data_IF_082828443716
#
_entry.id   IF_082828443716
#
_cell.length_a   1.000
_cell.length_b   1.000
_cell.length_c   1.000
_cell.angle_alpha   90.00
_cell.angle_beta   90.00
_cell.angle_gamma   90.00
#
_symmetry.space_group_name_H-M   'P 1'
#
loop_
_entity.id
_entity.type
_entity.pdbx_description
1 polymer ?
#
# COMPACT_ATOMS: atom_id res chain seq x y z
N UNK A 1 26.18 -47.83 8.85
CA UNK A 1 26.36 -49.31 8.56
C UNK A 1 25.16 -49.29 6.71
N UNK A 2 25.78 -49.67 5.64
CA UNK A 2 25.76 -50.10 4.48
C UNK A 2 24.77 -48.52 3.82
N UNK A 3 24.62 -48.70 2.62
CA UNK A 3 25.82 -48.65 1.58
C UNK A 3 25.46 -47.82 -0.20
N UNK A 4 26.12 -47.05 -0.42
CA UNK A 4 25.96 -46.39 -1.87
C UNK A 4 25.42 -47.13 -2.85
N UNK A 5 24.48 -46.59 -4.10
CA UNK A 5 24.88 -46.35 -5.29
C UNK A 5 24.88 -45.12 -6.24
N UNK A 6 25.39 -45.07 -6.53
CA UNK A 6 25.95 -43.89 -7.82
C UNK A 6 25.56 -44.80 -8.79
N UNK A 7 24.88 -44.36 -9.89
CA UNK A 7 24.80 -44.21 -11.15
C UNK A 7 24.88 -43.09 -11.97
N UNK A 8 26.16 -43.32 -12.73
CA UNK A 8 26.55 -42.44 -13.66
C UNK A 8 26.10 -42.99 -14.90
N UNK A 9 25.61 -42.00 -15.94
CA UNK A 9 25.23 -41.78 -16.97
C UNK A 9 25.88 -40.95 -17.61
N UNK A 10 26.63 -41.12 -19.26
CA UNK A 10 27.56 -39.94 -19.77
C UNK A 10 27.01 -40.27 -21.11
N UNK A 11 26.48 -39.43 -21.96
CA UNK A 11 26.32 -39.35 -23.47
C UNK A 11 26.25 -37.68 -23.68
N UNK A 12 27.70 -36.95 -23.57
CA UNK A 12 28.07 -36.78 -25.12
C UNK A 12 27.58 -35.68 -25.98
N UNK A 13 28.24 -34.40 -26.08
CA UNK A 13 29.00 -33.46 -26.84
C UNK A 13 27.97 -33.58 -28.20
N UNK A 14 27.93 -31.92 -28.35
CA UNK A 14 28.32 -31.22 -30.09
C UNK A 14 28.64 -29.71 -29.48
N UNK A 15 29.72 -29.29 -30.36
CA UNK A 15 30.19 -27.81 -30.84
C UNK A 15 29.07 -27.03 -31.29
N UNK A 16 29.95 -25.85 -30.76
CA UNK A 16 30.47 -24.65 -30.93
C UNK A 16 29.53 -24.08 -32.49
N UNK A 17 29.10 -22.98 -31.84
CA UNK A 17 28.89 -21.57 -32.78
C UNK A 17 29.04 -20.40 -31.90
N UNK A 18 30.25 -19.69 -32.48
CA UNK A 18 30.70 -17.88 -32.34
C UNK A 18 29.55 -17.36 -33.50
N UNK A 19 29.15 -16.55 -32.90
CA UNK A 19 28.75 -15.19 -33.81
C UNK A 19 29.27 -13.88 -32.95
N UNK A 20 29.92 -13.02 -34.03
CA UNK A 20 29.72 -11.64 -32.97
C UNK A 20 29.32 -10.60 -33.71
N UNK A 21 28.68 -9.29 -32.81
CA UNK A 21 28.03 -8.50 -33.02
C UNK A 21 27.78 -7.87 -35.22
N UNK A 22 26.25 -7.54 -34.52
CA UNK A 22 25.87 -6.55 -35.48
C UNK A 22 24.41 -5.51 -34.91
N UNK A 23 24.75 -4.07 -34.47
CA UNK A 23 24.03 -3.47 -33.88
C UNK A 23 23.08 -2.96 -34.50
N UNK A 24 21.78 -3.69 -34.53
CA UNK A 24 20.68 -3.42 -34.52
C UNK A 24 20.16 -2.38 -33.33
N UNK A 25 20.43 -0.58 -32.90
CA UNK A 25 19.76 -0.21 -31.96
C UNK A 25 18.18 -0.25 -32.46
N UNK A 26 17.70 -1.23 -31.82
CA UNK A 26 16.15 -0.72 -32.02
C UNK A 26 16.19 -0.10 -30.63
N UNK A 27 15.81 1.43 -30.80
CA UNK A 27 15.60 2.36 -29.81
C UNK A 27 13.92 1.56 -28.98
N UNK A 28 14.07 0.62 -28.17
CA UNK A 28 13.27 0.27 -27.08
C UNK A 28 13.61 1.53 -26.19
N UNK A 29 12.31 2.21 -26.28
CA UNK A 29 12.14 3.30 -25.64
C UNK A 29 11.61 2.83 -24.60
N UNK A 30 12.41 3.05 -23.23
CA UNK A 30 12.30 2.77 -22.22
C UNK A 30 11.28 3.81 -21.33
N UNK A 31 9.82 3.09 -21.65
CA UNK A 31 9.43 3.58 -20.86
C UNK A 31 9.47 3.79 -19.53
N UNK A 32 9.90 4.93 -18.70
CA UNK A 32 10.32 4.57 -17.63
C UNK A 32 8.84 4.32 -16.88
N UNK A 33 9.22 2.80 -16.24
CA UNK A 33 8.12 2.14 -14.79
C UNK A 33 8.22 3.83 -14.15
N UNK A 34 7.05 4.67 -14.12
CA UNK A 34 7.37 5.71 -13.12
C UNK A 34 6.49 4.75 -11.48
N UNK A 35 7.51 4.79 -10.57
CA UNK A 35 8.16 4.23 -9.73
C UNK A 35 6.80 4.55 -9.12
N UNK A 36 5.64 4.07 -8.64
CA UNK A 36 4.06 4.43 -8.33
C UNK A 36 4.67 4.69 -6.90
N UNK A 37 4.14 5.75 -5.84
CA UNK A 37 4.42 5.68 -4.54
C UNK A 37 3.27 4.77 -4.10
N UNK A 38 3.22 3.85 -3.14
CA UNK A 38 2.00 3.03 -2.52
C UNK A 38 2.02 3.17 -1.06
N UNK A 39 0.65 3.94 -0.79
CA UNK A 39 0.18 3.21 0.78
C UNK A 39 -0.49 1.95 0.95
N UNK A 40 -0.38 1.07 1.74
CA UNK A 40 -0.95 -0.38 2.12
C UNK A 40 -1.16 0.02 3.70
N UNK A 41 -2.79 -0.22 3.39
CA UNK A 41 -3.46 -0.44 5.13
C UNK A 41 -3.87 -1.23 4.99
N UNK A 42 -3.75 -2.08 6.18
CA UNK A 42 -4.61 -3.14 7.13
C UNK A 42 -5.04 -3.06 8.17
N UNK A 43 -5.99 -3.21 8.07
CA UNK A 43 -7.37 -2.77 8.85
C UNK A 43 -8.11 -4.10 9.19
N UNK A 44 -8.25 -4.22 10.71
CA UNK A 44 -9.19 -5.12 11.62
C UNK A 44 -9.40 -4.44 12.88
N UNK A 45 -10.27 -5.05 13.66
CA UNK A 45 -11.36 -4.46 14.80
C UNK A 45 -9.93 -3.90 15.95
N UNK A 46 -8.51 -4.44 15.98
CA UNK A 46 -7.86 -4.39 16.72
C UNK A 46 -6.41 -3.75 16.59
N UNK A 47 -6.61 -3.43 15.07
CA UNK A 47 -5.04 -3.02 14.52
C UNK A 47 -5.34 -2.52 13.41
N UNK A 48 -4.60 -1.57 13.45
CA UNK A 48 -4.28 -0.40 11.91
C UNK A 48 -2.91 -0.81 11.64
N UNK A 49 -2.90 -0.78 10.11
CA UNK A 49 -1.29 -1.29 9.79
C UNK A 49 -0.79 -0.67 8.78
N UNK A 50 -0.16 0.70 8.39
CA UNK A 50 0.20 1.17 7.27
C UNK A 50 1.48 0.55 7.07
N UNK A 51 1.78 1.03 5.65
CA UNK A 51 2.83 0.60 5.26
C UNK A 51 3.09 1.26 3.74
N UNK A 52 4.07 1.83 3.33
CA UNK A 52 5.92 2.00 5.25
C UNK A 52 4.58 2.34 6.28
N UNK A 53 5.89 1.83 7.66
CA UNK A 53 5.45 2.18 8.60
C UNK A 53 6.41 3.19 9.29
N UNK A 54 5.71 4.63 9.31
CA UNK A 54 6.39 5.83 9.74
C UNK A 54 7.02 5.58 11.14
N UNK A 55 6.67 4.30 12.30
CA UNK A 55 7.46 4.58 13.65
C UNK A 55 8.20 3.63 13.32
N UNK A 56 8.42 3.01 11.98
CA UNK A 56 9.83 2.88 11.77
C UNK A 56 10.66 3.14 10.83
N UNK A 57 10.68 4.30 10.71
CA UNK A 57 11.40 5.22 10.09
C UNK A 57 10.84 5.46 8.21
N UNK A 58 9.93 4.71 7.76
CA UNK A 58 10.07 4.62 6.89
C UNK A 58 8.67 5.48 6.22
N UNK A 59 9.27 6.11 4.81
CA UNK A 59 7.94 7.03 4.39
C UNK A 59 7.82 6.81 2.98
N UNK A 60 6.98 7.45 2.25
CA UNK A 60 6.62 7.51 0.94
C UNK A 60 7.29 9.09 0.45
N UNK A 61 7.83 8.59 -0.93
CA UNK A 61 8.35 10.01 -1.51
C UNK A 61 7.03 10.64 -2.08
N UNK A 62 7.12 12.07 -1.84
CA UNK A 62 5.68 12.85 -2.75
C UNK A 62 5.70 12.89 -3.61
N UNK A 63 4.51 13.04 -4.52
CA UNK A 63 4.09 12.75 -5.57
C UNK A 63 2.83 11.86 -5.49
N UNK A 64 2.77 11.14 -6.89
CA UNK A 64 1.42 10.51 -7.09
C UNK A 64 1.58 9.31 -6.12
N UNK A 65 0.12 8.96 -5.31
CA UNK A 65 0.38 7.87 -4.36
C UNK A 65 -0.73 6.60 -4.84
N UNK A 66 -0.98 5.83 -4.93
CA UNK A 66 -1.94 4.89 -4.52
C UNK A 66 -1.95 4.18 -3.42
N UNK A 67 -3.22 3.96 -3.20
CA UNK A 67 -3.59 3.62 -1.91
C UNK A 67 -4.50 2.42 -1.69
N UNK A 68 -4.22 1.10 -0.94
CA UNK A 68 -5.00 0.11 -1.11
C UNK A 68 -5.54 -0.18 0.51
N UNK A 69 -6.50 -0.27 0.72
CA UNK A 69 -7.24 -0.79 1.64
C UNK A 69 -7.70 -2.15 2.01
N UNK A 70 -6.95 -3.08 2.65
CA UNK A 70 -7.89 -4.21 3.21
C UNK A 70 -7.88 -4.49 4.48
N UNK A 71 -9.26 -5.16 4.30
CA UNK A 71 -10.41 -5.05 5.67
C UNK A 71 -9.76 -6.82 6.03
N UNK A 72 -9.19 -7.19 6.51
CA UNK A 72 -8.38 -8.32 7.51
C UNK A 72 -9.57 -8.39 8.57
N UNK A 73 -10.63 -7.86 8.62
CA UNK A 73 -11.41 -7.98 9.80
C UNK A 73 -12.52 -8.75 9.67
N UNK A 74 -13.38 -8.93 10.63
CA UNK A 74 -15.01 -9.60 10.29
C UNK A 74 -16.13 -8.26 10.07
N UNK A 75 -15.77 -7.39 10.69
CA UNK A 75 -16.49 -5.75 10.41
C UNK A 75 -16.66 -5.00 8.59
N UNK A 76 -16.96 -4.01 8.64
CA UNK A 76 -17.01 -3.44 7.61
C UNK A 76 -16.40 -2.50 7.74
N UNK A 77 -15.16 -2.19 7.11
CA UNK A 77 -13.98 -0.79 7.14
C UNK A 77 -14.45 0.24 5.88
N UNK A 78 -14.21 1.31 6.10
CA UNK A 78 -13.79 2.11 4.99
C UNK A 78 -12.48 3.38 5.25
N UNK A 79 -12.57 3.95 4.47
CA UNK A 79 -10.78 5.08 4.92
C UNK A 79 -10.93 6.19 3.95
N UNK A 80 -10.61 7.03 5.45
CA UNK A 80 -10.26 8.60 4.63
C UNK A 80 -9.37 9.22 4.90
N UNK A 81 -8.66 9.50 4.11
CA UNK A 81 -7.33 10.36 4.50
C UNK A 81 -7.38 12.05 4.39
N UNK A 82 -7.29 12.42 5.34
CA UNK A 82 -7.26 13.99 5.49
C UNK A 82 -5.84 14.59 5.55
N UNK A 83 -6.47 15.97 4.57
CA UNK A 83 -5.24 16.43 4.61
C UNK A 83 -4.76 17.73 5.99
N UNK A 84 -4.08 16.68 7.19
CA UNK A 84 -3.80 16.87 8.42
C UNK A 84 -3.47 16.27 8.88
N UNK A 85 -2.10 16.52 9.66
CA UNK A 85 -1.64 15.93 10.90
C UNK A 85 -2.50 14.94 12.05
N UNK A 86 -3.68 15.45 12.68
CA UNK A 86 -4.28 14.96 13.37
C UNK A 86 -5.77 14.11 13.04
N UNK A 87 -5.91 13.50 13.99
CA UNK A 87 -7.13 12.57 13.91
C UNK A 87 -7.52 13.04 14.92
N UNK A 88 -7.24 13.80 16.19
CA UNK A 88 -7.27 13.03 17.62
C UNK A 88 -8.30 14.53 17.42
N UNK A 89 -9.30 14.39 18.85
CA UNK A 89 -10.51 15.48 19.30
C UNK A 89 -11.80 15.82 18.03
N UNK A 90 -11.90 14.89 17.03
CA UNK A 90 -13.40 14.83 16.26
C UNK A 90 -14.73 14.98 16.99
N UNK A 91 -15.32 15.93 16.33
CA UNK A 91 -16.78 15.66 17.26
C UNK A 91 -17.41 14.28 16.32
N UNK A 92 -18.24 14.29 17.65
CA UNK A 92 -19.13 12.48 17.30
C UNK A 92 -20.19 12.75 17.02
N UNK A 93 -20.82 12.75 16.01
CA UNK A 93 -21.92 12.90 15.55
C UNK A 93 -23.04 11.95 15.88
N UNK A 94 -24.21 12.40 15.70
CA UNK A 94 -25.43 11.16 16.60
C UNK A 94 -25.65 9.91 16.05
N UNK A 95 -25.24 9.89 14.56
CA UNK A 95 -24.46 8.40 14.11
C UNK A 95 -23.65 7.49 13.87
N UNK A 96 -22.80 8.55 15.48
CA UNK A 96 -21.47 7.93 15.78
C UNK A 96 -20.53 7.84 14.77
N UNK A 97 -20.39 8.47 13.72
CA UNK A 97 -19.55 9.39 12.85
C UNK A 97 -18.36 10.18 13.05
N UNK A 98 -17.48 10.38 13.63
CA UNK A 98 -16.64 11.51 12.95
C UNK A 98 -17.33 12.79 12.13
N UNK A 99 -17.19 13.71 12.52
CA UNK A 99 -17.65 15.05 12.09
C UNK A 99 -16.64 15.32 11.48
N UNK A 100 -16.56 15.13 9.82
CA UNK A 100 -15.42 15.67 8.46
C UNK A 100 -16.14 16.83 8.36
N UNK A 101 -17.10 17.45 8.69
CA UNK A 101 -17.27 18.59 7.42
C UNK A 101 -16.38 19.65 7.37
N UNK A 102 -15.61 20.62 8.60
CA UNK A 102 -14.74 21.13 8.42
C UNK A 102 -13.06 20.65 8.05
N UNK A 103 -13.41 19.28 7.32
CA UNK A 103 -11.51 18.84 7.12
C UNK A 103 -11.98 18.18 5.90
N UNK A 104 -10.76 18.77 4.62
CA UNK A 104 -10.35 18.78 3.64
C UNK A 104 -9.98 16.99 3.85
N UNK A 105 -11.29 16.52 2.69
CA UNK A 105 -10.44 14.84 2.83
C UNK A 105 -9.54 14.75 1.16
N UNK A 106 -8.62 14.59 1.37
CA UNK A 106 -8.21 14.11 0.12
C UNK A 106 -8.41 12.61 -0.59
N UNK A 107 -8.95 11.98 0.13
CA UNK A 107 -9.29 10.38 -0.32
C UNK A 107 -10.34 9.94 0.76
N UNK A 108 -11.54 9.03 -0.26
CA UNK A 108 -12.38 7.95 -0.08
C UNK A 108 -12.02 7.37 -0.17
N UNK A 109 -12.02 5.64 0.55
CA UNK A 109 -12.04 4.71 0.16
C UNK A 109 -13.33 4.00 0.68
N UNK A 110 -14.52 4.11 0.18
CA UNK A 110 -16.32 3.22 0.80
C UNK A 110 -16.06 1.96 1.38
N UNK A 111 -16.80 1.43 1.96
CA UNK A 111 -16.94 0.18 2.16
C UNK A 111 -16.65 -0.74 2.20
N UNK A 112 -15.19 -1.48 3.12
CA UNK A 112 -14.61 -2.39 2.34
C UNK A 112 -15.04 -3.75 3.18
N UNK A 113 -15.94 -4.72 2.44
CA UNK A 113 -16.36 -5.63 3.28
C UNK A 113 -15.15 -6.44 3.62
N UNK A 114 -15.76 -7.75 4.75
CA UNK A 114 -14.60 -8.46 5.22
C UNK A 114 -13.89 -9.25 4.39
N UNK A 115 -11.91 -9.20 4.21
CA UNK A 115 -11.41 -9.90 3.28
C UNK A 115 -11.77 -9.22 1.86
N UNK A 116 -11.88 -8.00 1.31
CA UNK A 116 -11.81 -7.15 0.46
C UNK A 116 -10.89 -6.14 0.51
N UNK A 117 -10.45 -5.74 -0.42
CA UNK A 117 -8.98 -4.74 -0.33
C UNK A 117 -10.50 -3.53 -1.57
N UNK A 118 -10.11 -2.38 -0.86
CA UNK A 118 -10.18 -0.67 -1.88
C UNK A 118 -9.40 -0.71 -2.09
N UNK A 119 -9.32 0.46 -3.17
CA UNK A 119 -8.32 1.22 -3.54
C UNK A 119 -8.54 2.56 -4.00
N UNK A 120 -7.84 3.57 -4.03
CA UNK A 120 -7.68 4.85 -4.64
C UNK A 120 -5.90 5.66 -4.60
N UNK A 121 -6.39 6.73 -5.50
CA UNK A 121 -5.09 7.33 -6.00
C UNK A 121 -5.21 8.98 -5.43
N UNK A 122 -4.19 9.45 -4.87
CA UNK A 122 -3.94 11.07 -4.21
C UNK A 122 -2.96 11.07 -5.27
N UNK A 123 -3.21 12.36 -6.03
CA UNK A 123 -2.49 12.97 -7.12
C UNK A 123 -1.51 14.16 -6.70
N UNK A 124 -0.27 14.25 -6.84
CA UNK A 124 0.68 14.96 -6.25
C UNK A 124 0.66 15.57 -5.06
N UNK A 125 0.65 14.71 -4.18
CA UNK A 125 0.67 15.18 -3.08
C UNK A 125 2.11 15.56 -2.20
N UNK A 126 1.89 16.56 -1.41
CA UNK A 126 3.18 17.83 -0.76
C UNK A 126 4.08 16.39 0.37
N UNK A 127 5.00 16.88 0.63
CA UNK A 127 5.79 16.28 1.92
C UNK A 127 5.02 17.04 3.33
N UNK A 128 4.14 15.73 3.79
CA UNK A 128 3.91 16.32 5.23
C UNK A 128 3.12 14.84 5.89
N UNK A 129 3.00 15.05 6.83
CA UNK A 129 2.22 14.14 7.83
C UNK A 129 0.89 14.25 7.82
N UNK A 130 -0.12 12.69 7.50
CA UNK A 130 -1.44 13.11 6.74
C UNK A 130 -2.06 11.67 7.75
N UNK A 131 -3.36 12.15 8.83
CA UNK A 131 -3.92 10.93 9.12
C UNK A 131 -4.75 10.41 8.35
N UNK A 132 -5.40 9.57 8.76
CA UNK A 132 -6.69 8.40 7.92
C UNK A 132 -7.39 7.59 9.19
N UNK A 133 -8.27 7.75 8.88
CA UNK A 133 -9.32 7.16 9.86
C UNK A 133 -10.60 6.38 9.03
N UNK A 134 -11.01 5.30 9.95
CA UNK A 134 -12.34 5.02 9.08
C UNK A 134 -13.61 5.17 9.92
N UNK A 135 -14.41 6.00 9.38
CA UNK A 135 -15.50 6.40 9.94
C UNK A 135 -16.96 5.96 9.63
N UNK A 136 -16.94 4.57 9.65
CA UNK A 136 -17.83 3.76 9.98
C UNK A 136 -18.13 3.91 11.50
N UNK A 137 -19.47 4.09 11.42
CA UNK A 137 -20.16 4.46 12.88
C UNK A 137 -19.51 3.91 14.13
N UNK A 138 -18.99 3.95 14.80
CA UNK A 138 -18.32 4.12 16.64
C UNK A 138 -16.61 3.69 16.04
N UNK A 139 -16.30 3.08 14.86
CA UNK A 139 -14.86 2.90 14.76
C UNK A 139 -13.54 3.67 14.40
N UNK A 140 -14.39 5.31 14.42
CA UNK A 140 -13.35 6.10 14.41
C UNK A 140 -13.06 6.02 15.51
N UNK A 141 -13.98 6.06 17.39
CA UNK A 141 -14.06 6.35 18.42
C UNK A 141 -13.53 5.21 18.89
N UNK A 142 -13.43 3.78 18.45
CA UNK A 142 -12.77 2.78 18.58
C UNK A 142 -11.51 2.98 18.15
N UNK A 143 -10.70 3.53 17.71
CA UNK A 143 -9.48 3.94 17.25
C UNK A 143 -8.87 3.74 16.42
N UNK A 144 -9.67 2.59 14.92
CA UNK A 144 -9.63 3.24 14.17
C UNK A 144 -9.00 3.89 13.42
N UNK A 145 -7.52 4.59 13.54
CA UNK A 145 -7.13 5.50 12.98
C UNK A 145 -5.45 5.72 12.61
N UNK A 146 -4.71 6.42 12.17
CA UNK A 146 -3.70 6.19 11.65
C UNK A 146 -3.01 7.04 11.11
N UNK A 147 -1.62 7.08 10.52
CA UNK A 147 -0.92 8.35 9.94
C UNK A 147 -0.06 7.76 8.94
N UNK A 148 0.28 8.58 8.18
CA UNK A 148 1.50 8.15 7.20
C UNK A 148 2.49 9.26 6.65
N UNK A 149 3.67 9.03 6.42
CA UNK A 149 4.11 11.15 6.14
C UNK A 149 5.31 10.39 5.32
N UNK A 150 5.34 11.34 4.52
CA UNK A 150 5.40 11.76 2.80
C UNK A 150 6.79 12.76 2.97
N UNK A 151 7.93 12.77 2.62
CA UNK A 151 9.30 12.71 2.77
C UNK A 151 9.90 12.36 1.71
#
# INVERSE_FOLDING_TARGET
MKIFYTILLVISMTIISCSQASSDEASSKEISEKSVNRLSVIMNEWEVRPTPNYKMGKHIPPGDIEITLTNAGKLVHNMYVLNQSSYDDFTILDDETADLSEIEVLLEISDVQPGQNGKGAISDLQPGTYAFICNIPGHYSSGTVGKFIVR
#
